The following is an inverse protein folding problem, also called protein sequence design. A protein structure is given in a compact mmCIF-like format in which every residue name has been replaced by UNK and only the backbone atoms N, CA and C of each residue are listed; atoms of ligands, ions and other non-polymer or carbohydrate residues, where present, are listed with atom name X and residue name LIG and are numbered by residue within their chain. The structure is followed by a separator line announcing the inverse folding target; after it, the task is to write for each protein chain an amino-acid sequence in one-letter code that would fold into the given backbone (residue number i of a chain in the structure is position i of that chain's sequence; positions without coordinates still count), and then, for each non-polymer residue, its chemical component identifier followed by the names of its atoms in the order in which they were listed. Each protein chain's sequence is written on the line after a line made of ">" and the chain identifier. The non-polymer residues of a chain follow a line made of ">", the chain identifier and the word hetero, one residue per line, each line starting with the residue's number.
data_IF_226943804208
#
_entry.id   IF_226943804208
#
_cell.length_a   1.000
_cell.length_b   1.000
_cell.length_c   1.000
_cell.angle_alpha   90.00
_cell.angle_beta   90.00
_cell.angle_gamma   90.00
#
_symmetry.space_group_name_H-M   'P 1'
#
loop_
_entity.id
_entity.type
_entity.pdbx_description
1 polymer ?
#
# COMPACT_ATOMS: atom_id res chain seq x y z
N UNK A 1 -3.36 -5.29 4.82
CA UNK A 1 -4.83 -5.88 4.13
C UNK A 1 -5.53 -4.82 5.61
N UNK A 2 -6.71 -3.71 5.18
CA UNK A 2 -7.18 -3.35 6.22
C UNK A 2 -8.58 -4.02 6.39
N UNK A 3 -8.79 -4.90 7.05
CA UNK A 3 -9.93 -5.98 7.43
C UNK A 3 -10.73 -4.84 6.88
N UNK A 4 -11.84 -5.65 6.45
CA UNK A 4 -13.37 -5.27 5.87
C UNK A 4 -14.52 -5.10 7.07
N UNK A 5 -13.95 -4.67 8.62
CA UNK A 5 -14.46 -4.36 9.54
C UNK A 5 -15.61 -3.88 9.20
N UNK A 6 -16.91 -4.05 9.83
CA UNK A 6 -18.18 -3.87 9.80
C UNK A 6 -18.09 -2.03 9.77
N UNK A 7 -18.82 -1.07 8.79
CA UNK A 7 -18.83 0.21 9.70
C UNK A 7 -19.53 0.50 10.57
N UNK A 8 -18.92 0.69 12.00
CA UNK A 8 -19.42 1.52 13.12
C UNK A 8 -18.65 2.47 13.49
N UNK A 9 -18.98 3.57 14.36
CA UNK A 9 -18.24 4.53 15.07
C UNK A 9 -17.17 4.27 15.83
N UNK A 10 -17.21 3.12 16.36
CA UNK A 10 -15.91 2.36 17.30
C UNK A 10 -14.93 2.23 15.95
N UNK A 11 -15.16 1.60 15.05
CA UNK A 11 -14.37 1.24 13.97
C UNK A 11 -13.57 2.31 13.10
N UNK A 12 -14.26 3.14 12.99
CA UNK A 12 -14.18 4.67 12.25
C UNK A 12 -13.05 4.72 13.14
N UNK A 13 -13.11 4.98 14.42
CA UNK A 13 -12.17 5.74 15.37
C UNK A 13 -10.95 4.89 15.16
N UNK A 14 -11.31 3.62 15.29
CA UNK A 14 -10.34 2.69 15.84
C UNK A 14 -9.52 2.74 14.44
N UNK A 15 -9.75 2.44 13.19
CA UNK A 15 -9.21 2.00 12.28
C UNK A 15 -8.41 3.44 11.74
N UNK A 16 -9.14 4.65 11.93
CA UNK A 16 -8.44 5.95 11.67
C UNK A 16 -6.95 6.28 12.64
N UNK A 17 -7.20 6.34 14.40
CA UNK A 17 -5.88 5.94 14.99
C UNK A 17 -4.70 4.76 14.03
N UNK A 18 -5.13 3.89 13.35
CA UNK A 18 -3.99 2.91 13.42
C UNK A 18 -3.23 3.47 11.69
N UNK A 19 -4.24 3.93 10.77
CA UNK A 19 -3.64 4.16 9.77
C UNK A 19 -3.15 5.78 9.94
N UNK A 20 -3.31 6.71 10.90
CA UNK A 20 -2.34 8.12 11.08
C UNK A 20 -0.81 7.33 11.48
N UNK A 21 -1.31 6.29 12.43
CA UNK A 21 0.26 5.76 12.87
C UNK A 21 0.78 4.69 11.87
N UNK A 22 0.41 4.16 10.99
CA UNK A 22 1.13 3.47 9.69
C UNK A 22 1.36 4.79 8.33
N UNK A 23 2.94 5.26 9.49
CA UNK A 23 3.72 5.91 8.27
C UNK A 23 4.28 5.45 7.34
N UNK A 24 4.40 6.07 6.06
CA UNK A 24 5.57 5.45 5.01
C UNK A 24 5.49 4.02 4.71
N UNK A 25 4.10 3.74 3.74
CA UNK A 25 3.37 2.70 3.26
C UNK A 25 3.38 2.98 1.77
N UNK A 26 3.65 2.07 1.06
CA UNK A 26 3.14 2.58 -0.14
C UNK A 26 2.98 1.34 -0.96
N UNK A 27 1.86 1.08 -2.52
CA UNK A 27 1.17 0.34 -3.71
C UNK A 27 2.45 -0.29 -4.04
N UNK A 28 3.28 -1.53 -4.14
CA UNK A 28 3.54 -2.42 -4.86
C UNK A 28 3.70 -3.42 -5.42
N UNK A 29 3.68 -4.08 -6.32
CA UNK A 29 3.74 -5.57 -7.13
C UNK A 29 4.26 -6.50 -6.33
N UNK A 30 4.45 -7.96 -6.42
CA UNK A 30 5.91 -8.60 -6.11
C UNK A 30 6.19 -9.25 -7.76
N UNK A 31 5.32 -10.66 -8.19
CA UNK A 31 5.25 -10.71 -9.34
C UNK A 31 4.25 -10.82 -10.54
N UNK A 32 3.07 -10.24 -9.83
CA UNK A 32 1.94 -9.93 -10.83
C UNK A 32 1.63 -8.33 -10.59
N UNK A 33 1.61 -7.41 -11.96
CA UNK A 33 0.91 -5.75 -11.61
C UNK A 33 -0.23 -5.32 -11.15
N UNK A 34 -1.00 -6.85 -11.50
CA UNK A 34 -2.84 -6.73 -11.39
C UNK A 34 -2.79 -6.67 -9.95
N UNK A 35 -1.61 -7.32 -9.17
CA UNK A 35 -2.04 -7.76 -7.42
C UNK A 35 -1.83 -6.92 -6.85
N UNK A 36 -2.29 -5.50 -6.25
CA UNK A 36 -1.14 -4.61 -5.73
C UNK A 36 -1.05 -5.20 -4.25
N UNK A 37 0.73 -5.20 -3.57
CA UNK A 37 0.39 -5.12 -2.29
C UNK A 37 1.11 -3.76 -1.92
N UNK A 38 0.66 -4.23 -0.30
CA UNK A 38 0.62 -3.07 0.34
C UNK A 38 1.94 -3.07 1.18
N UNK A 39 3.24 -2.18 1.31
CA UNK A 39 4.23 -2.34 1.99
C UNK A 39 4.30 -1.47 2.52
N UNK A 40 5.49 -1.19 3.92
CA UNK A 40 6.65 -0.19 4.14
C UNK A 40 7.89 0.53 3.18
N UNK A 41 7.60 1.16 2.99
CA UNK A 41 8.58 1.89 1.98
C UNK A 41 10.08 1.28 2.36
N UNK A 42 10.39 1.44 3.23
CA UNK A 42 11.70 0.34 3.68
C UNK A 42 11.55 -0.56 3.71
N UNK A 43 10.44 -1.60 3.94
CA UNK A 43 11.05 -3.12 3.12
C UNK A 43 10.71 -3.38 1.83
N UNK A 44 10.31 -1.79 1.09
CA UNK A 44 10.28 -2.32 -0.57
C UNK A 44 11.50 -1.37 -1.03
N UNK A 45 12.44 -0.68 -0.64
CA UNK A 45 13.78 0.02 -0.81
C UNK A 45 14.57 -0.91 0.07
N UNK A 46 14.31 -2.04 0.84
CA UNK A 46 15.48 -2.63 1.25
C UNK A 46 15.72 -3.88 0.44
N UNK A 47 14.63 -4.28 -0.55
CA UNK A 47 14.53 -5.66 -1.74
C UNK A 47 13.58 -5.36 -2.57
N UNK A 48 14.29 -4.32 -3.45
CA UNK A 48 13.64 -4.00 -4.86
C UNK A 48 13.54 -5.07 -5.90
N UNK A 49 14.29 -5.85 -5.87
CA UNK A 49 14.12 -7.25 -6.49
C UNK A 49 12.74 -8.03 -6.60
N UNK A 50 12.12 -8.02 -4.75
CA UNK A 50 10.87 -8.73 -4.94
C UNK A 50 9.67 -7.26 -4.68
N UNK A 51 10.02 -6.33 -4.71
CA UNK A 51 8.95 -5.57 -4.66
C UNK A 51 9.21 -4.32 -5.70
N UNK A 52 8.16 -4.37 -6.69
CA UNK A 52 8.24 -3.29 -7.82
C UNK A 52 7.24 -2.69 -7.53
N UNK A 53 7.63 -1.54 -7.77
CA UNK A 53 6.72 0.10 -7.71
C UNK A 53 6.20 0.44 -8.87
N UNK A 54 4.87 0.88 -8.80
CA UNK A 54 4.11 1.39 -9.76
C UNK A 54 4.55 2.37 -10.61
N UNK A 55 4.74 2.73 -12.13
CA UNK A 55 5.18 3.47 -12.75
C UNK A 55 4.61 5.09 -12.03
N UNK A 56 5.04 6.06 -11.78
CA UNK A 56 4.39 7.44 -11.14
C UNK A 56 4.16 8.06 -12.34
N UNK A 57 4.74 7.76 -13.82
CA UNK A 57 4.54 8.23 -14.89
C UNK A 57 4.04 7.43 -16.11
N UNK A 58 2.56 7.79 -16.30
CA UNK A 58 2.19 7.36 -17.90
C UNK A 58 2.98 8.37 -18.69
N UNK A 59 4.08 7.38 -19.08
CA UNK A 59 4.32 8.05 -20.99
C UNK A 59 2.78 8.08 -21.95
N UNK A 60 2.31 9.17 -21.68
CA UNK A 60 1.51 9.33 -23.31
C UNK A 60 2.12 9.05 -24.02
N UNK A 61 1.83 7.65 -24.80
CA UNK A 61 3.20 7.90 -26.17
C UNK A 61 1.67 8.14 -26.97
N UNK A 62 2.13 9.45 -27.59
CA UNK A 62 1.07 9.95 -28.55
C UNK A 62 1.03 9.14 -30.05
#
# INVERSE_FOLDING_TARGET
>A
MFFCEKYTEDNVEKLTKKIEKVKDIDICYLNDPVQPFMCSILAIKSNPSKYHLYPTQVEIKD
#
